data_IF_398054477183
#
_entry.id   IF_398054477183
#
_cell.length_a   1.000
_cell.length_b   1.000
_cell.length_c   1.000
_cell.angle_alpha   90.00
_cell.angle_beta   90.00
_cell.angle_gamma   90.00
#
_symmetry.space_group_name_H-M   'P 1'
#
loop_
_entity.id
_entity.type
_entity.pdbx_description
1 polymer ?
#
# COMPACT_ATOMS: atom_id res chain seq x y z
N UNK A 1 29.13 4.94 3.10
CA UNK A 1 28.16 4.73 2.79
C UNK A 1 27.57 3.41 2.20
N UNK A 2 27.34 2.48 2.41
CA UNK A 2 26.77 1.40 1.03
C UNK A 2 25.28 2.34 0.66
N UNK A 3 25.29 2.79 -0.70
CA UNK A 3 24.25 3.35 -1.57
C UNK A 3 23.32 2.10 -1.93
N UNK A 4 22.17 1.96 -0.95
CA UNK A 4 21.36 0.83 -0.93
C UNK A 4 20.66 1.34 -2.40
N UNK A 5 20.55 0.09 -3.75
CA UNK A 5 20.17 -0.06 -4.63
C UNK A 5 18.87 0.64 -4.58
N UNK A 6 18.11 1.00 -5.85
CA UNK A 6 16.85 0.92 -6.05
C UNK A 6 16.31 -0.47 -5.93
N UNK A 7 16.65 -1.22 -6.84
CA UNK A 7 15.97 -2.77 -6.28
C UNK A 7 16.06 -3.75 -5.44
N UNK A 8 16.96 -3.14 -4.92
CA UNK A 8 16.81 -3.96 -2.82
C UNK A 8 15.40 -3.42 -2.49
N UNK A 9 15.17 -2.26 -2.57
CA UNK A 9 14.15 -1.31 -2.00
C UNK A 9 13.40 -1.99 -2.25
N UNK A 10 12.74 -2.26 -3.84
CA UNK A 10 11.86 -2.68 -3.82
C UNK A 10 10.98 -3.45 -3.94
N UNK A 11 12.02 -4.66 -3.33
CA UNK A 11 11.96 -6.03 -2.30
C UNK A 11 11.55 -5.91 -0.87
N UNK A 12 11.66 -4.66 -0.43
CA UNK A 12 10.68 -4.49 0.84
C UNK A 12 9.28 -3.97 0.73
N UNK A 13 8.83 -4.07 -0.19
CA UNK A 13 7.46 -3.27 -0.51
C UNK A 13 6.40 -4.63 -0.44
N UNK A 14 6.74 -5.88 -1.03
CA UNK A 14 5.77 -6.88 -0.98
C UNK A 14 6.07 -7.52 0.39
N UNK A 15 6.99 -7.59 1.01
CA UNK A 15 7.52 -8.35 2.06
C UNK A 15 6.32 -7.36 3.52
N UNK A 16 6.64 -5.98 3.32
CA UNK A 16 5.86 -4.89 4.17
C UNK A 16 4.24 -5.15 4.12
N UNK A 17 3.86 -5.52 2.85
CA UNK A 17 2.63 -5.95 2.35
C UNK A 17 1.87 -7.24 3.04
N UNK A 18 2.86 -8.23 3.03
CA UNK A 18 2.54 -8.97 4.30
C UNK A 18 2.42 -8.97 5.44
N UNK A 19 3.45 -8.21 5.93
CA UNK A 19 3.32 -7.84 7.38
C UNK A 19 2.23 -7.26 8.06
N UNK A 20 1.85 -6.25 6.70
CA UNK A 20 0.62 -5.21 6.83
C UNK A 20 -0.85 -6.23 7.07
N UNK A 21 -1.05 -7.06 5.72
CA UNK A 21 -2.24 -7.62 5.70
C UNK A 21 -2.72 -8.91 7.42
N UNK A 22 -0.73 -8.96 7.63
CA UNK A 22 -1.17 -9.61 9.03
C UNK A 22 -1.80 -9.15 10.03
N UNK A 23 -1.51 -7.81 9.72
CA UNK A 23 -1.69 -6.47 11.34
C UNK A 23 -3.10 -6.46 10.68
N UNK A 24 -3.76 -6.34 10.00
CA UNK A 24 -5.26 -5.71 9.35
C UNK A 24 -6.19 -7.06 9.82
N UNK A 25 -5.87 -8.52 9.29
CA UNK A 25 -6.36 -9.50 10.12
C UNK A 25 -6.54 -10.19 11.16
N UNK A 26 -5.13 -9.63 11.93
CA UNK A 26 -5.02 -10.41 13.28
C UNK A 26 -5.72 -9.47 14.52
N UNK A 27 -5.19 -8.38 14.53
CA UNK A 27 -5.30 -6.77 15.22
C UNK A 27 -5.96 -6.53 15.42
N UNK A 28 -6.66 -6.24 16.75
CA UNK A 28 -7.86 -6.01 17.43
C UNK A 28 -8.88 -6.58 17.41
N UNK A 29 -10.14 -6.24 16.39
CA UNK A 29 -11.24 -6.62 16.03
C UNK A 29 -10.73 -7.63 14.56
N UNK A 30 -10.09 -6.97 13.62
CA UNK A 30 -9.75 -7.52 12.39
C UNK A 30 -10.31 -6.18 11.87
N UNK A 31 -9.24 -5.75 10.49
CA UNK A 31 -9.78 -4.80 9.83
C UNK A 31 -11.81 -4.98 8.62
N UNK A 32 -11.70 -6.07 8.51
CA UNK A 32 -13.25 -6.69 7.89
C UNK A 32 -14.18 -5.64 9.17
N UNK A 33 -14.03 -6.41 10.46
CA UNK A 33 -15.04 -5.83 11.48
C UNK A 33 -15.07 -4.54 11.59
N UNK A 34 -13.56 -4.03 11.65
CA UNK A 34 -13.71 -2.58 11.86
C UNK A 34 -14.09 -2.14 10.91
N UNK A 35 -13.50 -2.13 9.90
CA UNK A 35 -14.09 -1.20 8.57
C UNK A 35 -15.90 -1.26 8.31
N UNK A 36 -16.37 -2.86 8.77
CA UNK A 36 -17.72 -2.61 8.44
C UNK A 36 -18.50 -1.90 9.72
N UNK A 37 -17.78 -1.54 10.52
CA UNK A 37 -18.58 -1.00 11.70
C UNK A 37 -18.64 0.51 11.16
N UNK A 38 -17.32 1.07 10.68
CA UNK A 38 -16.99 2.49 10.78
C UNK A 38 -17.78 3.10 9.27
N UNK A 39 -17.85 2.20 7.79
CA UNK A 39 -18.67 2.71 7.01
C UNK A 39 -20.07 2.19 6.84
N UNK A 40 -20.46 0.93 7.47
CA UNK A 40 -21.69 0.67 7.49
C UNK A 40 -22.09 -0.05 6.62
N UNK A 41 -21.17 -0.84 6.41
CA UNK A 41 -21.08 -1.86 5.05
C UNK A 41 -20.88 -3.35 5.96
N UNK A 42 -20.77 -4.21 4.80
CA UNK A 42 -20.57 -5.96 4.98
C UNK A 42 -19.29 -6.33 3.91
N UNK A 43 -18.20 -6.18 4.75
CA UNK A 43 -16.86 -6.36 4.18
C UNK A 43 -16.61 -8.02 4.87
N UNK A 44 -16.92 -9.04 4.37
CA UNK A 44 -16.68 -10.21 4.85
C UNK A 44 -14.85 -10.53 5.06
N UNK A 45 -14.75 -11.46 5.46
CA UNK A 45 -13.01 -12.13 5.26
C UNK A 45 -12.49 -12.70 4.37
N UNK A 46 -13.82 -13.35 3.46
CA UNK A 46 -13.17 -13.75 2.27
C UNK A 46 -12.92 -12.47 1.33
N UNK A 47 -14.06 -11.91 1.55
CA UNK A 47 -13.53 -10.41 0.35
C UNK A 47 -12.51 -10.16 0.90
N UNK A 48 -12.02 -9.38 2.09
CA UNK A 48 -11.00 -9.49 2.18
C UNK A 48 -9.43 -10.09 1.71
N UNK A 49 -9.83 -11.06 2.34
CA UNK A 49 -8.57 -12.12 1.86
C UNK A 49 -8.26 -12.44 0.50
N UNK A 50 -9.85 -11.76 -0.57
CA UNK A 50 -9.66 -12.06 -1.76
C UNK A 50 -9.00 -10.49 -2.60
N UNK A 51 -9.49 -9.42 -1.91
CA UNK A 51 -8.48 -7.93 -2.12
C UNK A 51 -7.65 -8.00 -2.10
N UNK A 52 -6.83 -8.44 -0.80
CA UNK A 52 -5.55 -8.72 -0.79
C UNK A 52 -4.50 -9.54 -1.20
N UNK A 53 -4.82 -10.63 -1.17
CA UNK A 53 -4.13 -11.88 -2.16
C UNK A 53 -4.15 -11.17 -3.84
N UNK A 54 -4.97 -10.96 -4.11
CA UNK A 54 -4.86 -10.30 -5.75
C UNK A 54 -3.78 -8.84 -5.56
N UNK A 55 -4.22 -8.04 -4.75
CA UNK A 55 -3.54 -6.69 -4.55
C UNK A 55 -1.45 -7.35 -4.30
N UNK A 56 -1.59 -8.13 -3.27
CA UNK A 56 -0.08 -8.78 -3.09
C UNK A 56 0.40 -9.66 -4.22
N UNK A 57 -0.21 -10.77 -4.64
CA UNK A 57 -0.41 -10.97 -6.39
C UNK A 57 0.33 -10.24 -7.33
N UNK A 58 -0.35 -8.69 -7.49
CA UNK A 58 0.01 -7.57 -8.31
C UNK A 58 1.34 -7.16 -7.85
N UNK A 59 1.49 -6.98 -6.50
CA UNK A 59 3.11 -6.63 -5.77
C UNK A 59 4.38 -7.39 -6.22
N UNK A 60 4.03 -8.58 -5.73
CA UNK A 60 5.20 -8.81 -6.42
C UNK A 60 5.53 -9.35 -7.40
N UNK A 61 4.34 -9.22 -8.45
CA UNK A 61 4.81 -9.47 -10.04
C UNK A 61 5.41 -8.05 -10.84
N UNK A 62 4.71 -6.81 -10.19
CA UNK A 62 5.46 -6.11 -10.40
C UNK A 62 7.12 -5.62 -10.05
N UNK A 63 7.25 -6.07 -8.46
CA UNK A 63 8.61 -6.35 -8.04
C UNK A 63 9.41 -7.31 -8.71
N UNK A 64 8.98 -8.60 -8.81
CA UNK A 64 9.68 -9.43 -10.27
C UNK A 64 10.39 -8.94 -11.47
N UNK A 65 8.48 -8.10 -12.46
CA UNK A 65 9.34 -7.61 -13.19
C UNK A 65 10.28 -6.43 -13.51
N UNK A 66 9.95 -5.52 -12.50
CA UNK A 66 11.37 -4.58 -12.64
C UNK A 66 12.45 -5.02 -12.15
N UNK A 67 12.49 -5.91 -11.55
CA UNK A 67 14.19 -6.53 -10.79
C UNK A 67 14.55 -7.30 -12.35
N UNK A 68 13.68 -7.84 -13.28
CA UNK A 68 14.02 -7.93 -14.77
C UNK A 68 14.12 -6.99 -15.68
N UNK A 69 13.93 -6.33 -15.78
CA UNK A 69 14.05 -4.91 -16.41
C UNK A 69 12.72 -5.05 -17.23
N UNK A 70 12.27 -5.48 -16.62
CA UNK A 70 10.48 -5.71 -17.74
C UNK A 70 9.23 -4.38 -17.67
N UNK A 71 9.25 -3.67 -16.64
CA UNK A 71 8.76 -2.32 -16.04
C UNK A 71 9.42 -1.25 -15.96
N UNK A 72 9.43 0.18 -16.17
CA UNK A 72 9.77 0.97 -15.86
C UNK A 72 9.85 1.37 -14.26
N UNK A 73 10.81 2.19 -14.03
CA UNK A 73 10.22 3.30 -12.89
C UNK A 73 8.78 3.62 -11.95
N UNK A 74 8.39 4.23 -13.14
CA UNK A 74 7.00 5.18 -13.24
C UNK A 74 6.09 4.21 -12.59
N UNK A 75 5.68 2.87 -12.65
CA UNK A 75 5.21 1.83 -12.39
C UNK A 75 5.74 1.53 -10.76
N UNK A 76 6.79 1.46 -10.29
CA UNK A 76 7.19 1.41 -9.09
C UNK A 76 7.11 2.45 -8.16
N UNK A 77 7.00 3.87 -8.70
CA UNK A 77 6.65 5.11 -8.58
C UNK A 77 5.10 4.63 -7.98
N UNK A 78 4.09 4.65 -8.50
CA UNK A 78 2.67 4.50 -8.64
C UNK A 78 2.68 3.50 -7.70
N UNK A 79 3.03 2.08 -7.05
CA UNK A 79 3.07 1.45 -6.07
C UNK A 79 3.46 1.83 -4.55
N UNK A 80 4.72 2.57 -4.96
CA UNK A 80 5.15 3.62 -3.76
C UNK A 80 3.95 5.06 -3.17
N UNK A 81 3.83 4.90 -4.01
CA UNK A 81 2.47 5.91 -4.00
C UNK A 81 1.38 5.53 -2.90
N UNK A 82 0.84 4.39 -3.76
CA UNK A 82 -0.29 3.28 -3.10
C UNK A 82 0.21 3.47 -1.86
N UNK A 83 1.15 2.76 -1.30
CA UNK A 83 1.42 2.29 0.11
C UNK A 83 1.43 3.45 0.76
N UNK A 84 2.06 4.47 0.39
CA UNK A 84 2.58 5.13 1.15
C UNK A 84 1.08 6.21 1.75
N UNK A 85 0.41 6.13 0.64
CA UNK A 85 -1.29 6.97 0.57
C UNK A 85 -2.26 6.13 1.75
N UNK A 86 -1.73 4.67 1.46
CA UNK A 86 -2.50 3.53 2.52
C UNK A 86 -2.38 4.25 3.59
N UNK A 87 -0.72 3.87 4.22
CA UNK A 87 -0.49 4.19 5.50
C UNK A 87 -1.17 5.64 6.12
N UNK A 88 -1.22 6.40 5.23
CA UNK A 88 -1.83 7.93 5.64
C UNK A 88 -3.19 7.40 6.55
N UNK A 89 -4.27 6.98 5.40
CA UNK A 89 -5.44 6.10 5.69
C UNK A 89 -5.69 5.74 6.79
N UNK A 90 -4.70 5.02 6.96
CA UNK A 90 -4.95 3.95 8.45
C UNK A 90 -4.32 5.24 9.46
N UNK A 91 -3.56 5.84 9.73
CA UNK A 91 -3.22 6.53 10.48
C UNK A 91 -4.40 7.69 10.76
N UNK A 92 -4.72 8.35 9.52
CA UNK A 92 -5.60 9.32 9.83
C UNK A 92 -7.15 8.51 10.36
N UNK A 93 -7.57 7.45 9.89
CA UNK A 93 -8.65 7.06 10.09
C UNK A 93 -8.91 6.38 11.68
N UNK A 94 -7.48 5.89 12.11
CA UNK A 94 -7.78 6.13 13.74
C UNK A 94 -7.34 7.24 14.52
N UNK A 95 -6.97 8.24 13.50
CA UNK A 95 -7.26 9.33 15.01
C UNK A 95 -8.98 10.04 14.53
N UNK A 96 -9.40 9.84 13.37
CA UNK A 96 -10.91 10.60 13.08
C UNK A 96 -11.85 9.54 13.76
N UNK A 97 -11.64 8.18 13.86
CA UNK A 97 -12.70 7.64 14.88
C UNK A 97 -12.24 7.47 16.30
N UNK A 98 -11.36 7.55 16.67
CA UNK A 98 -10.76 7.95 18.01
C UNK A 98 -10.54 6.34 18.44
N UNK A 99 -10.54 5.38 17.43
CA UNK A 99 -10.22 3.88 17.27
C UNK A 99 -8.96 3.29 17.07
N UNK A 100 -8.34 2.05 17.10
CA UNK A 100 -7.40 1.69 16.39
C UNK A 100 -7.79 0.90 15.01
N UNK A 101 -7.38 1.74 14.28
CA UNK A 101 -7.71 1.25 12.44
C UNK A 101 -6.59 -0.01 12.49
N UNK A 102 -7.07 -1.44 12.48
CA UNK A 102 -6.12 -2.65 11.59
C UNK A 102 -5.22 -2.37 11.17
N UNK A 103 -3.78 -2.48 10.86
CA UNK A 103 -2.85 -1.64 9.61
C UNK A 103 -2.90 -0.34 10.26
N UNK A 104 -2.76 0.26 10.89
CA UNK A 104 -1.87 1.63 11.46
C UNK A 104 -0.46 1.38 11.91
N UNK A 105 0.20 0.34 12.45
CA UNK A 105 1.28 0.33 12.98
C UNK A 105 2.05 -0.44 11.87
N UNK A 106 2.32 -0.99 11.33
CA UNK A 106 2.64 -1.47 10.07
C UNK A 106 2.00 -0.05 9.05
N UNK A 107 1.41 0.72 8.63
CA UNK A 107 0.93 1.75 7.54
C UNK A 107 2.28 2.80 8.04
N UNK A 108 2.15 3.25 9.69
CA UNK A 108 2.87 4.03 10.14
C UNK A 108 4.75 3.68 9.92
N UNK A 109 4.89 2.34 10.40
CA UNK A 109 6.23 1.97 10.14
C UNK A 109 6.92 1.64 9.57
N UNK A 110 6.12 0.80 8.55
CA UNK A 110 6.88 0.48 7.08
C UNK A 110 6.34 1.52 6.00
N UNK A 111 4.95 1.68 5.94
CA UNK A 111 4.44 1.82 4.34
C UNK A 111 4.91 3.55 4.15
N UNK A 112 4.56 4.41 5.29
CA UNK A 112 5.05 5.82 5.21
C UNK A 112 6.54 5.84 4.81
N UNK A 113 8.11 5.33 5.78
CA UNK A 113 9.13 5.21 5.61
C UNK A 113 9.34 3.86 3.88
N UNK A 114 8.59 3.41 3.77
CA UNK A 114 8.89 2.75 2.02
C UNK A 114 8.36 3.60 1.01
N UNK A 115 7.13 4.56 1.25
CA UNK A 115 6.71 5.37 0.76
C UNK A 115 7.97 6.62 0.27
N UNK A 116 8.44 6.96 1.63
CA UNK A 116 9.04 8.40 1.12
C UNK A 116 10.64 7.80 1.03
N UNK A 117 11.04 6.79 0.78
CA UNK A 117 12.15 5.92 0.22
C UNK A 117 12.08 5.34 -1.40
N UNK A 118 10.68 5.67 -1.36
CA UNK A 118 10.34 5.49 -3.05
C UNK A 118 10.53 6.70 -3.33
N UNK A 119 10.08 7.74 -2.85
CA UNK A 119 10.11 9.24 -3.65
C UNK A 119 11.35 9.94 -3.83
N UNK A 120 12.42 9.48 -2.36
CA UNK A 120 13.58 9.69 -2.40
C UNK A 120 14.91 9.20 -3.13
N UNK A 121 14.45 7.87 -3.45
CA UNK A 121 15.23 7.00 -4.59
C UNK A 121 14.02 6.51 -5.86
N UNK A 122 13.70 6.36 -6.33
CA UNK A 122 13.06 5.96 -7.30
C UNK A 122 12.35 7.11 -8.05
N UNK A 123 11.42 7.87 -7.61
CA UNK A 123 11.37 9.17 -7.86
C UNK A 123 11.65 10.20 -8.93
N UNK A 124 13.22 10.25 -8.52
CA UNK A 124 14.48 11.11 -8.81
C UNK A 124 14.75 10.56 -10.87
N UNK A 125 14.45 8.86 -10.43
CA UNK A 125 14.67 7.78 -11.81
C UNK A 125 13.66 8.31 -12.84
N UNK A 126 12.37 8.59 -12.45
CA UNK A 126 11.13 9.27 -13.32
C UNK A 126 11.49 10.17 -14.22
N UNK A 127 10.94 10.72 -15.70
CA UNK A 127 10.82 12.05 -15.77
C UNK A 127 9.61 12.81 -15.08
N UNK A 128 10.44 13.90 -15.78
CA UNK A 128 10.05 15.15 -14.19
C UNK A 128 8.08 15.30 -14.52
N UNK A 129 7.87 15.40 -16.06
CA UNK A 129 6.65 15.45 -16.46
C UNK A 129 5.12 14.07 -15.54
N UNK A 130 6.31 13.23 -15.62
CA UNK A 130 5.44 11.61 -15.08
C UNK A 130 5.55 11.57 -13.54
N UNK A 131 6.42 12.19 -12.59
CA UNK A 131 6.24 11.92 -11.61
C UNK A 131 4.99 12.20 -10.55
N UNK A 132 4.26 13.54 -11.05
CA UNK A 132 2.97 13.37 -10.74
C UNK A 132 2.11 12.76 -11.23
N UNK A 133 1.90 12.16 -11.87
CA UNK A 133 1.19 11.22 -12.72
C UNK A 133 0.91 9.98 -12.10
N UNK A 134 2.33 9.72 -11.67
CA UNK A 134 2.65 8.23 -11.07
C UNK A 134 2.21 8.00 -9.70
N UNK A 135 2.54 9.75 -8.74
CA UNK A 135 1.54 9.84 -7.54
C UNK A 135 0.45 9.60 -7.98
N UNK A 136 -0.46 10.21 -8.39
CA UNK A 136 -1.69 10.55 -8.77
C UNK A 136 -2.42 8.98 -8.78
N UNK A 137 -1.89 8.41 -9.85
CA UNK A 137 -2.35 6.84 -10.28
C UNK A 137 -2.26 5.66 -9.13
N UNK A 138 -0.99 6.34 -8.36
CA UNK A 138 -0.95 5.67 -7.04
C UNK A 138 -2.24 5.82 -5.86
N UNK A 139 -2.84 7.32 -5.66
CA UNK A 139 -3.89 7.57 -5.23
C UNK A 139 -5.19 7.07 -5.52
N UNK A 140 -5.49 7.18 -7.31
CA UNK A 140 -6.64 6.60 -7.53
C UNK A 140 -6.79 5.29 -7.81
N UNK A 141 -5.55 4.09 -7.68
CA UNK A 141 -5.99 2.88 -7.19
C UNK A 141 -5.86 2.20 -5.62
N UNK A 142 -5.77 3.68 -5.32
CA UNK A 142 -5.92 3.07 -3.25
C UNK A 142 -7.79 3.56 -2.93
N UNK A 143 -8.32 4.68 -3.98
CA UNK A 143 -9.53 4.91 -3.85
C UNK A 143 -10.63 3.99 -4.40
N UNK A 144 -10.08 3.04 -5.57
CA UNK A 144 -10.03 2.29 -6.31
C UNK A 144 -10.66 1.12 -4.92
N UNK A 145 -9.69 0.47 -4.82
CA UNK A 145 -9.47 -0.53 -3.66
C UNK A 145 -10.53 -0.26 -2.25
N UNK A 146 -10.66 1.02 -1.67
CA UNK A 146 -11.18 1.11 -1.27
C UNK A 146 -12.95 1.19 -1.90
N UNK A 147 -13.17 1.54 -2.50
CA UNK A 147 -14.57 1.65 -2.90
C UNK A 147 -14.81 0.07 -3.54
N UNK A 148 -14.22 -0.82 -3.70
CA UNK A 148 -14.53 -1.98 -3.81
C UNK A 148 -14.57 -2.64 -2.33
N UNK A 149 -14.25 -2.48 -1.51
CA UNK A 149 -13.85 -2.90 -0.31
C UNK A 149 -15.58 -2.54 0.52
N UNK A 150 -15.94 -1.32 0.23
CA UNK A 150 -17.08 -0.57 0.28
C UNK A 150 -18.71 -1.31 -0.78
N UNK A 151 -18.30 -2.03 -1.28
CA UNK A 151 -19.55 -2.68 -2.87
C UNK A 151 -19.14 -3.71 -2.46
N UNK A 152 -18.71 -4.16 -1.87
CA UNK A 152 -18.88 -6.24 -2.09
C UNK A 152 -19.66 -6.74 -0.38
#
# INVERSE_FOLDING_TARGET
>A
MHKINPKQIVWLLPASYLIHILEEYFSGAGFPIWFSGVFNVDLSNIDFIIINLFGFAITITVVILYNFNKLNNFVVGVLGSLFFVNGIIHFLASLLTASYSPGTISGVLLYLPLGYLTFKKIFPLIPQEQRVLSFTAGVIIQVIVTLVAMNI
#
